data_IF_755476006082
#
_entry.id   IF_755476006082
#
_cell.length_a   1.000
_cell.length_b   1.000
_cell.length_c   1.000
_cell.angle_alpha   90.00
_cell.angle_beta   90.00
_cell.angle_gamma   90.00
#
_symmetry.space_group_name_H-M   'P 1'
#
loop_
_entity.id
_entity.type
_entity.pdbx_description
1 polymer ?
#
# COMPACT_ATOMS: atom_id res chain seq x y z
N UNK A 1 15.32 -7.26 -7.09
CA UNK A 1 13.67 -6.53 -7.15
C UNK A 1 13.19 -6.97 -5.78
N UNK A 2 12.45 -5.96 -4.55
CA UNK A 2 12.01 -6.30 -4.07
C UNK A 2 10.38 -5.91 -3.89
N UNK A 3 9.55 -6.01 -2.85
CA UNK A 3 8.14 -5.43 -2.75
C UNK A 3 8.48 -3.81 -2.22
N UNK A 4 7.91 -3.11 -2.74
CA UNK A 4 7.53 -1.63 -2.22
C UNK A 4 6.30 -1.30 -2.63
N UNK A 5 5.91 -0.83 -1.82
CA UNK A 5 4.59 -0.14 -1.75
C UNK A 5 4.24 1.12 -1.15
N UNK A 6 3.13 2.08 -1.98
CA UNK A 6 2.59 3.58 -1.50
C UNK A 6 1.35 3.71 -1.26
N UNK A 7 0.73 4.49 -1.03
CA UNK A 7 -0.35 5.39 -1.08
C UNK A 7 -0.04 6.62 -1.16
N UNK A 8 -0.73 7.42 -2.64
CA UNK A 8 -0.73 8.43 -2.85
C UNK A 8 -1.70 9.45 -2.38
N UNK A 9 -1.84 10.62 -2.01
CA UNK A 9 -2.40 11.74 -1.70
C UNK A 9 -3.62 11.81 -2.35
N UNK A 10 -4.70 11.93 -1.61
CA UNK A 10 -5.64 12.84 -2.52
C UNK A 10 -5.37 13.88 -3.47
N UNK A 11 -5.81 14.37 -4.43
CA UNK A 11 -6.35 15.47 -5.04
C UNK A 11 -6.59 16.70 -3.35
N UNK A 12 -7.27 16.49 -2.56
CA UNK A 12 -7.82 17.77 -1.74
C UNK A 12 -6.60 17.56 -0.69
N UNK A 13 -6.04 16.47 -0.44
CA UNK A 13 -5.08 16.97 0.51
C UNK A 13 -4.02 17.18 -0.68
N UNK A 14 -3.97 17.12 -1.66
CA UNK A 14 -2.70 17.78 -2.17
C UNK A 14 -2.92 19.56 -2.84
N UNK A 15 -4.42 19.17 -2.94
CA UNK A 15 -4.66 21.22 -3.34
C UNK A 15 -4.70 22.08 -1.86
N UNK A 16 -4.58 21.25 -0.53
CA UNK A 16 -4.20 21.98 0.51
C UNK A 16 -2.89 22.22 0.64
N UNK A 17 -1.87 21.27 0.32
CA UNK A 17 -0.39 21.67 0.79
C UNK A 17 0.16 22.34 -0.33
N UNK A 18 -0.43 22.56 -1.80
CA UNK A 18 0.13 23.01 -3.07
C UNK A 18 -1.13 24.25 -3.48
N UNK A 19 -1.89 25.40 -2.36
CA UNK A 19 -2.93 26.10 -2.87
C UNK A 19 -2.48 27.03 -4.30
N UNK A 20 -3.41 26.71 -5.11
CA UNK A 20 -3.24 26.97 -6.45
C UNK A 20 -2.64 26.26 -7.53
N UNK A 21 -2.38 24.92 -7.06
CA UNK A 21 -1.96 23.82 -7.81
C UNK A 21 -3.49 23.25 -8.24
N UNK A 22 -3.54 23.04 -9.30
CA UNK A 22 -4.44 21.41 -9.86
C UNK A 22 -3.73 20.61 -10.44
N UNK A 23 -4.76 19.57 -9.70
CA UNK A 23 -4.09 18.20 -9.78
C UNK A 23 -4.94 17.06 -10.81
N UNK A 24 -4.56 16.42 -11.51
CA UNK A 24 -5.32 15.68 -12.28
C UNK A 24 -4.93 13.76 -11.46
N UNK A 25 -6.02 13.49 -11.17
CA UNK A 25 -5.97 11.37 -10.31
C UNK A 25 -6.00 10.64 -11.56
N UNK A 26 -4.48 10.12 -11.56
CA UNK A 26 -4.67 8.70 -12.45
C UNK A 26 -6.37 7.59 -11.73
N UNK A 27 -6.81 7.50 -12.68
CA UNK A 27 -8.13 6.54 -12.04
C UNK A 27 -7.73 5.37 -11.58
N UNK A 28 -6.78 4.47 -12.11
CA UNK A 28 -5.83 3.32 -11.22
C UNK A 28 -5.39 3.45 -9.98
N UNK A 29 -4.18 3.96 -9.74
CA UNK A 29 -3.47 4.04 -8.60
C UNK A 29 -3.87 5.32 -7.76
N UNK A 30 -4.67 6.12 -8.50
CA UNK A 30 -5.01 7.75 -7.39
C UNK A 30 -3.95 8.33 -7.38
N UNK A 31 -2.81 8.44 -8.17
CA UNK A 31 -1.36 9.33 -8.37
C UNK A 31 -2.02 10.24 -8.48
N UNK A 32 -1.82 12.01 -8.05
CA UNK A 32 -1.93 13.01 -8.62
C UNK A 32 -0.81 13.50 -9.42
N UNK A 33 -1.37 14.22 -10.34
CA UNK A 33 -0.19 14.87 -11.52
C UNK A 33 -0.29 15.92 -11.50
N UNK A 34 0.74 17.13 -11.85
CA UNK A 34 0.06 18.28 -11.64
C UNK A 34 -0.59 18.45 -12.97
N UNK A 35 -1.48 19.74 -13.18
CA UNK A 35 -1.90 19.66 -14.47
C UNK A 35 -2.01 21.40 -14.58
N UNK A 36 -1.51 22.19 -13.36
CA UNK A 36 -1.69 23.62 -12.98
C UNK A 36 -0.79 24.01 -11.67
N UNK A 37 0.75 24.79 -12.08
CA UNK A 37 0.78 25.50 -13.59
C UNK A 37 1.74 24.04 -14.03
N UNK A 38 1.69 24.68 -15.28
CA UNK A 38 2.12 23.12 -16.01
C UNK A 38 3.76 23.49 -15.99
N UNK A 39 3.93 21.72 -15.96
CA UNK A 39 5.28 21.66 -16.18
C UNK A 39 6.49 21.25 -14.80
N UNK A 40 5.47 21.41 -13.99
CA UNK A 40 6.23 21.01 -12.69
C UNK A 40 5.75 19.31 -12.35
N UNK A 41 7.21 19.06 -12.07
CA UNK A 41 7.15 17.86 -11.13
C UNK A 41 7.53 17.53 -10.09
N UNK A 42 6.36 17.11 -8.91
CA UNK A 42 6.65 16.79 -7.92
C UNK A 42 7.55 16.01 -7.38
N UNK A 43 7.90 15.87 -5.68
CA UNK A 43 9.08 14.41 -5.54
C UNK A 43 7.66 13.43 -4.83
N UNK A 44 8.52 12.28 -5.14
CA UNK A 44 7.56 11.41 -4.47
C UNK A 44 7.02 11.43 -3.29
N UNK A 45 7.65 12.08 -2.58
CA UNK A 45 7.19 12.48 -0.75
C UNK A 45 6.09 13.51 -0.88
N UNK A 46 6.39 14.66 -1.90
CA UNK A 46 5.17 15.20 -2.01
C UNK A 46 4.13 14.68 -2.52
N UNK A 47 3.84 13.41 -3.09
CA UNK A 47 2.54 12.49 -3.79
C UNK A 47 2.76 11.59 -3.12
N UNK A 48 3.10 11.15 -1.90
CA UNK A 48 2.86 10.19 -1.72
C UNK A 48 2.50 10.74 0.16
N UNK A 49 1.33 9.43 0.79
CA UNK A 49 1.53 10.25 2.11
C UNK A 49 1.89 9.27 2.71
N UNK A 50 2.10 7.81 2.80
CA UNK A 50 2.93 6.44 3.13
C UNK A 50 3.81 5.92 1.82
N UNK A 51 4.76 5.27 2.23
CA UNK A 51 5.58 4.63 1.58
C UNK A 51 6.13 3.21 2.23
N UNK A 52 6.21 2.29 2.31
CA UNK A 52 6.66 1.29 2.47
C UNK A 52 7.46 0.20 1.71
N UNK A 53 8.77 -0.14 2.13
CA UNK A 53 9.52 -1.87 1.61
C UNK A 53 8.97 -2.83 2.35
N UNK A 54 8.68 -3.76 2.03
CA UNK A 54 8.44 -4.75 2.66
C UNK A 54 9.47 -5.71 2.63
N UNK A 55 9.80 -6.06 1.72
CA UNK A 55 11.26 -6.74 1.66
C UNK A 55 11.51 -6.85 0.11
N UNK A 56 13.00 -7.77 0.15
CA UNK A 56 13.74 -8.15 -1.17
C UNK A 56 12.44 -8.98 -1.38
N UNK A 57 12.81 -10.13 -2.29
CA UNK A 57 11.75 -11.42 -3.10
C UNK A 57 11.76 -12.48 -1.84
N UNK A 58 13.26 -12.90 -1.37
CA UNK A 58 13.48 -14.10 -1.03
C UNK A 58 13.03 -13.29 0.87
N UNK A 59 12.80 -12.08 1.16
CA UNK A 59 12.10 -11.89 2.05
C UNK A 59 10.69 -11.85 2.08
N UNK A 60 9.99 -11.93 1.22
CA UNK A 60 8.59 -11.87 0.86
C UNK A 60 8.50 -13.39 0.95
N UNK A 61 8.81 -14.19 0.18
CA UNK A 61 8.85 -15.45 -0.04
C UNK A 61 8.89 -15.95 1.20
N UNK A 62 9.79 -15.77 2.10
CA UNK A 62 9.72 -16.31 3.32
C UNK A 62 8.25 -16.14 4.52
N UNK A 63 8.14 -14.98 4.32
CA UNK A 63 6.96 -14.00 5.23
C UNK A 63 5.43 -14.88 4.38
N UNK A 64 5.40 -15.12 3.47
CA UNK A 64 5.09 -16.28 2.49
C UNK A 64 4.47 -17.47 3.14
N UNK A 65 5.44 -17.95 3.72
CA UNK A 65 5.58 -19.29 4.52
C UNK A 65 4.81 -19.00 5.90
N UNK A 66 5.55 -17.90 6.37
CA UNK A 66 5.24 -18.19 7.90
C UNK A 66 3.87 -17.68 8.04
N UNK A 67 3.24 -16.55 7.11
CA UNK A 67 1.82 -16.02 7.20
C UNK A 67 0.44 -17.66 6.80
N UNK A 68 1.40 -18.57 6.07
CA UNK A 68 0.49 -19.76 5.41
C UNK A 68 0.53 -20.82 6.48
N UNK A 69 1.63 -20.77 7.65
CA UNK A 69 1.81 -21.66 8.48
C UNK A 69 0.97 -21.17 9.68
N UNK A 70 0.01 -20.10 9.65
CA UNK A 70 -0.24 -19.36 10.76
C UNK A 70 -1.90 -19.13 10.60
N UNK A 71 -1.92 -19.08 9.00
CA UNK A 71 -3.37 -18.22 8.38
C UNK A 71 -4.12 -19.72 8.00
N UNK A 72 -2.99 -20.78 7.30
CA UNK A 72 -3.66 -21.46 5.91
C UNK A 72 -3.21 -20.97 4.88
N UNK A 73 -2.69 -21.87 3.97
CA UNK A 73 -3.33 -21.99 2.46
C UNK A 73 -3.97 -21.01 1.74
N UNK A 74 -3.98 -19.80 1.54
CA UNK A 74 -5.02 -19.10 0.19
C UNK A 74 -5.77 -18.14 1.61
N UNK A 75 -5.12 -17.94 2.23
CA UNK A 75 -5.77 -16.61 2.74
C UNK A 75 -5.45 -15.56 1.96
N UNK A 76 -6.25 -13.84 2.26
CA UNK A 76 -6.30 -12.97 2.11
C UNK A 76 -5.03 -12.09 1.51
N UNK A 77 -3.87 -12.49 2.69
CA UNK A 77 -3.21 -12.10 2.91
C UNK A 77 -1.90 -12.31 1.93
N UNK A 78 -1.89 -13.64 1.63
CA UNK A 78 -1.14 -14.58 0.45
C UNK A 78 -1.53 -14.41 -0.70
N UNK A 79 -2.89 -14.44 -0.98
CA UNK A 79 -3.50 -14.36 -2.36
C UNK A 79 -3.53 -12.61 -3.15
N UNK A 80 -3.88 -11.91 -2.24
CA UNK A 80 -4.19 -10.04 -3.10
C UNK A 80 -2.39 -9.30 -2.54
N UNK A 81 -1.54 -9.88 -0.99
CA UNK A 81 -0.63 -8.59 -1.43
C UNK A 81 1.01 -9.92 -1.56
N UNK A 82 0.58 -11.13 -1.12
CA UNK A 82 1.86 -11.76 -1.16
C UNK A 82 2.23 -12.12 -3.14
N UNK A 83 1.28 -12.27 -3.39
CA UNK A 83 1.10 -13.03 -5.02
C UNK A 83 0.71 -12.23 -5.72
N UNK A 84 0.06 -11.00 -5.51
CA UNK A 84 0.06 -9.28 -6.30
C UNK A 84 1.06 -8.73 -6.23
N UNK A 85 2.34 -8.98 -5.49
CA UNK A 85 3.51 -8.36 -5.74
C UNK A 85 4.26 -8.83 -6.56
N UNK A 86 3.64 -9.31 -7.76
CA UNK A 86 4.07 -9.93 -9.21
C UNK A 86 4.22 -8.87 -10.10
N UNK A 87 3.72 -7.77 -10.23
CA UNK A 87 3.83 -6.51 -10.92
C UNK A 87 3.52 -5.22 -10.54
N UNK A 88 4.99 -4.40 -10.96
CA UNK A 88 4.53 -2.74 -10.48
C UNK A 88 3.28 -2.09 -11.04
N UNK A 89 2.92 -1.18 -10.46
CA UNK A 89 1.41 -1.00 -10.76
C UNK A 89 0.10 -1.73 -10.42
N UNK A 90 -0.25 -2.81 -9.78
CA UNK A 90 -0.79 -3.45 -8.85
C UNK A 90 -1.07 -2.96 -7.89
N UNK A 91 -2.94 -2.77 -7.16
CA UNK A 91 -3.41 -1.82 -6.57
C UNK A 91 -4.16 -3.07 -5.63
N UNK A 92 -4.29 -2.60 -4.59
CA UNK A 92 -5.21 -3.06 -3.55
C UNK A 92 -6.62 -1.82 -2.91
N UNK A 93 -7.63 -2.38 -3.55
CA UNK A 93 -9.19 -1.11 -3.21
C UNK A 93 -9.55 -1.46 -2.17
N UNK A 94 -10.03 -0.52 -1.63
CA UNK A 94 -11.23 -0.63 -0.79
C UNK A 94 -11.87 -1.99 -0.38
N UNK A 95 -12.70 -2.61 -1.41
CA UNK A 95 -13.06 -3.53 -0.91
C UNK A 95 -12.30 -4.47 -0.44
N UNK A 96 -11.07 -5.17 -0.73
CA UNK A 96 -10.68 -5.89 -0.06
C UNK A 96 -9.80 -5.46 1.54
N UNK A 97 -9.71 -4.63 1.63
CA UNK A 97 -9.43 -4.00 3.31
C UNK A 97 -10.07 -4.67 4.08
N UNK A 98 -11.50 -4.94 4.24
CA UNK A 98 -12.11 -5.67 5.18
C UNK A 98 -11.77 -6.80 5.52
N UNK A 99 -10.94 -7.86 4.45
CA UNK A 99 -10.84 -9.26 4.58
C UNK A 99 -9.34 -9.41 5.04
N UNK A 100 -8.56 -8.09 4.45
CA UNK A 100 -7.11 -8.25 4.87
C UNK A 100 -6.82 -7.73 6.72
N UNK A 101 -8.10 -6.53 6.91
CA UNK A 101 -8.29 -6.50 8.22
C UNK A 101 -8.08 -7.62 9.53
N UNK A 102 -9.26 -8.58 8.51
CA UNK A 102 -9.47 -9.45 9.86
C UNK A 102 -8.66 -10.65 10.27
N UNK A 103 -7.26 -10.87 8.68
CA UNK A 103 -6.69 -11.64 8.72
C UNK A 103 -5.16 -10.98 9.51
N UNK A 104 -4.79 -10.25 9.53
CA UNK A 104 -4.16 -8.70 10.10
C UNK A 104 -4.25 -9.35 11.80
N UNK A 105 -5.77 -8.84 12.32
CA UNK A 105 -5.89 -9.31 14.00
C UNK A 105 -5.59 -10.66 14.44
N UNK A 106 -5.49 -11.67 13.35
CA UNK A 106 -5.10 -13.12 13.28
C UNK A 106 -3.39 -12.68 14.19
N UNK A 107 -2.59 -11.95 13.29
CA UNK A 107 -1.09 -12.20 13.31
C UNK A 107 -0.69 -10.85 14.11
N UNK A 108 -1.70 -10.26 14.82
CA UNK A 108 -0.92 -9.33 16.35
C UNK A 108 -0.58 -10.20 17.13
N UNK A 109 -1.22 -11.49 17.77
CA UNK A 109 -0.30 -12.42 18.64
C UNK A 109 0.44 -13.23 18.12
N UNK A 110 1.27 -12.92 16.90
CA UNK A 110 2.35 -13.48 16.92
C UNK A 110 3.44 -13.46 17.14
N UNK A 111 4.35 -14.54 18.04
CA UNK A 111 5.62 -14.26 18.19
C UNK A 111 6.41 -14.02 17.67
N UNK A 112 6.17 -14.10 16.34
CA UNK A 112 7.67 -13.37 14.94
C UNK A 112 7.36 -12.26 14.84
N UNK A 113 8.49 -11.49 15.03
CA UNK A 113 8.47 -10.41 15.21
C UNK A 113 8.29 -9.73 14.17
N UNK A 114 8.68 -10.55 12.90
CA UNK A 114 8.78 -10.12 11.11
C UNK A 114 7.37 -10.06 10.87
N UNK A 115 6.50 -11.00 11.43
CA UNK A 115 4.91 -11.00 11.19
C UNK A 115 4.55 -10.36 12.05
N UNK A 116 4.90 -9.40 13.33
CA UNK A 116 4.39 -8.37 13.49
C UNK A 116 4.31 -7.20 12.49
N UNK A 117 5.81 -7.18 12.49
CA UNK A 117 5.97 -5.77 11.63
C UNK A 117 5.31 -5.54 9.94
N UNK A 118 5.37 -6.53 9.74
CA UNK A 118 4.58 -6.66 8.39
C UNK A 118 3.33 -6.72 8.92
N UNK A 119 2.03 -7.11 9.78
CA UNK A 119 1.57 -6.42 10.13
C UNK A 119 0.81 -5.19 10.32
N UNK A 120 1.55 -4.76 11.80
CA UNK A 120 2.05 -3.56 11.63
C UNK A 120 1.79 -2.34 10.34
N UNK A 121 2.86 -2.94 9.59
CA UNK A 121 2.78 -2.04 8.19
C UNK A 121 1.67 -1.68 7.26
N UNK A 122 1.10 -3.50 6.77
CA UNK A 122 0.13 -3.27 5.95
C UNK A 122 -1.40 -2.46 6.59
N UNK A 123 -1.33 -2.33 7.91
CA UNK A 123 -2.77 -2.03 8.88
C UNK A 123 -2.32 -0.86 8.63
N UNK A 124 -1.00 0.43 8.74
CA UNK A 124 -0.98 1.31 8.52
C UNK A 124 -1.21 2.05 7.40
N UNK A 125 -0.85 1.41 5.93
CA UNK A 125 -1.16 1.25 4.79
C UNK A 125 -2.37 1.33 4.20
N UNK A 126 -3.13 0.31 4.95
CA UNK A 126 -4.89 0.59 5.11
C UNK A 126 -5.56 1.75 5.42
N UNK A 127 -4.94 1.98 7.02
CA UNK A 127 -5.31 3.28 7.39
C UNK A 127 -5.07 4.77 6.67
N UNK A 128 -4.10 4.92 5.79
CA UNK A 128 -3.54 5.74 5.26
C UNK A 128 -4.70 6.00 3.60
N UNK A 129 -4.79 4.43 3.37
CA UNK A 129 -5.35 4.39 2.07
C UNK A 129 -6.69 4.66 2.21
N UNK A 130 -7.78 4.70 3.48
CA UNK A 130 -8.87 5.01 3.36
C UNK A 130 -8.91 5.86 3.77
N UNK A 131 -8.40 6.97 4.70
CA UNK A 131 -8.27 8.36 4.82
C UNK A 131 -7.78 9.47 3.92
N UNK A 132 -6.77 8.72 2.68
CA UNK A 132 -6.60 9.67 1.51
C UNK A 132 -7.90 8.67 0.30
N UNK A 133 -8.54 7.80 0.63
CA UNK A 133 -9.47 7.45 -0.25
C UNK A 133 -8.89 6.98 -1.54
N UNK A 134 -7.83 6.46 -1.45
CA UNK A 134 -6.77 5.85 -2.45
C UNK A 134 -6.48 4.33 -2.11
N UNK A 135 -6.15 3.79 -3.41
CA UNK A 135 -5.88 2.50 -2.90
C UNK A 135 -4.73 2.15 -2.39
N UNK A 136 -3.82 0.78 -2.31
CA UNK A 136 -2.81 0.64 -1.61
C UNK A 136 -1.61 0.49 -3.23
N UNK A 137 -0.74 0.73 -4.04
CA UNK A 137 -0.25 0.69 -5.00
C UNK A 137 1.14 0.06 -4.96
N UNK A 138 1.45 -0.90 -6.02
CA UNK A 138 2.32 -1.63 -6.11
C UNK A 138 3.59 -0.99 -6.83
N UNK A 139 4.85 -0.66 -6.34
CA UNK A 139 5.94 0.48 -7.59
C UNK A 139 7.33 -0.22 -7.42
#
# INVERSE_FOLDING_TARGET
MGLDVAVFKSASTMEREFPGYRFQREPTTGECEVIHPEGVNLTWDAVTVCDWRVGNIAHVAALGEAIAGLLGEGSALERIVLFSACSVGDVIGEPSFVELERELRLLESSTDAWVREFADGLSELIRMARREKNPIVFV
#
